data_IF_848862329049
#
_entry.id   IF_848862329049
#
_cell.length_a   1.000
_cell.length_b   1.000
_cell.length_c   1.000
_cell.angle_alpha   90.00
_cell.angle_beta   90.00
_cell.angle_gamma   90.00
#
_symmetry.space_group_name_H-M   'P 1'
#
loop_
_entity.id
_entity.type
_entity.pdbx_description
1 polymer ?
#
# COMPACT_ATOMS: atom_id res chain seq x y z
N UNK A 1 25.04 -17.24 -0.19
CA UNK A 1 24.54 -17.57 -1.33
C UNK A 1 23.83 -16.91 -1.84
N UNK A 2 24.42 -16.37 -3.44
CA UNK A 2 23.96 -15.43 -4.01
C UNK A 2 22.72 -16.11 -4.88
N UNK A 3 21.24 -16.22 -4.43
CA UNK A 3 20.09 -15.98 -5.02
C UNK A 3 20.20 -15.95 -6.08
N UNK A 4 20.40 -16.76 -7.76
CA UNK A 4 20.48 -16.18 -9.07
C UNK A 4 18.65 -15.56 -8.86
N UNK A 5 18.73 -14.67 -9.55
CA UNK A 5 17.81 -14.23 -9.78
C UNK A 5 16.65 -15.06 -10.48
N UNK A 6 15.43 -14.98 -10.35
CA UNK A 6 15.03 -16.12 -11.45
C UNK A 6 14.61 -15.61 -12.67
N UNK A 7 14.49 -14.23 -12.86
CA UNK A 7 14.40 -13.83 -14.31
C UNK A 7 15.49 -12.11 -13.98
N UNK A 8 15.89 -11.10 -14.82
CA UNK A 8 16.68 -10.19 -15.30
C UNK A 8 15.13 -8.99 -15.64
N UNK A 9 16.04 -7.98 -15.28
CA UNK A 9 15.18 -6.51 -15.43
C UNK A 9 14.75 -6.88 -16.65
N UNK A 10 15.31 -7.08 -17.75
CA UNK A 10 15.26 -6.64 -18.92
C UNK A 10 14.35 -8.10 -19.74
N UNK A 11 14.58 -9.26 -18.86
CA UNK A 11 13.82 -10.31 -19.48
C UNK A 11 12.12 -10.52 -19.45
N UNK A 12 11.64 -10.44 -20.52
CA UNK A 12 9.89 -10.67 -20.49
C UNK A 12 9.98 -12.29 -20.61
N UNK A 13 9.61 -12.87 -19.20
CA UNK A 13 9.16 -14.31 -19.19
C UNK A 13 7.57 -14.24 -20.14
N UNK A 14 7.36 -15.81 -20.48
CA UNK A 14 5.97 -16.30 -21.32
C UNK A 14 5.04 -15.55 -21.23
N UNK A 15 3.50 -15.23 -21.83
CA UNK A 15 2.56 -14.13 -21.46
C UNK A 15 1.86 -15.02 -20.27
N UNK A 16 1.84 -16.56 -19.84
CA UNK A 16 1.06 -17.17 -18.80
C UNK A 16 2.27 -17.23 -17.02
N UNK A 17 3.05 -17.25 -17.27
CA UNK A 17 3.97 -16.53 -16.20
C UNK A 17 4.19 -15.14 -16.44
N UNK A 18 4.34 -14.50 -16.94
CA UNK A 18 4.42 -13.40 -16.69
C UNK A 18 2.76 -12.27 -16.42
N UNK A 19 1.46 -13.31 -16.55
CA UNK A 19 0.33 -12.85 -16.33
C UNK A 19 0.46 -12.88 -14.79
N UNK A 20 0.71 -14.50 -14.24
CA UNK A 20 1.08 -14.80 -13.19
C UNK A 20 2.09 -14.04 -12.17
N UNK A 21 3.50 -13.90 -12.50
CA UNK A 21 3.92 -12.22 -11.66
C UNK A 21 2.68 -11.73 -11.56
N UNK A 22 2.68 -10.63 -12.36
CA UNK A 22 1.84 -9.07 -12.34
C UNK A 22 0.80 -9.57 -11.51
N UNK A 23 0.08 -10.65 -11.25
CA UNK A 23 -1.04 -10.97 -10.48
C UNK A 23 -0.26 -10.75 -8.79
N UNK A 24 1.00 -11.53 -8.99
CA UNK A 24 1.38 -11.79 -7.82
C UNK A 24 1.76 -10.54 -6.91
N UNK A 25 2.46 -9.50 -7.62
CA UNK A 25 2.95 -8.23 -7.44
C UNK A 25 1.76 -7.45 -6.87
N UNK A 26 0.48 -7.41 -7.75
CA UNK A 26 -0.79 -6.75 -7.03
C UNK A 26 -1.20 -7.21 -6.25
N UNK A 27 -1.21 -8.44 -5.75
CA UNK A 27 -1.76 -8.72 -4.38
C UNK A 27 -0.23 -8.05 -3.51
N UNK A 28 0.93 -8.61 -3.80
CA UNK A 28 1.82 -7.97 -2.69
C UNK A 28 1.74 -6.66 -1.76
N UNK A 29 1.69 -5.84 -2.94
CA UNK A 29 1.66 -4.22 -2.79
C UNK A 29 -0.11 -4.05 -2.83
N UNK A 30 -0.97 -4.79 -2.60
CA UNK A 30 -2.86 -4.33 -2.69
C UNK A 30 -2.49 -3.46 -0.91
N UNK A 31 -2.14 -4.67 0.11
CA UNK A 31 -2.82 -4.04 1.56
C UNK A 31 -2.13 -2.91 1.81
N UNK A 32 -0.66 -2.43 1.49
CA UNK A 32 -0.69 -1.02 1.98
C UNK A 32 -1.14 -0.44 0.93
N UNK A 33 -1.27 -0.32 -0.71
CA UNK A 33 -2.19 0.53 -1.03
C UNK A 33 -3.77 1.19 -1.00
N UNK A 34 -4.40 0.12 -0.53
CA UNK A 34 -5.69 0.22 0.10
C UNK A 34 -5.76 0.66 1.30
N UNK A 35 -5.08 0.17 2.30
CA UNK A 35 -4.87 0.33 3.99
C UNK A 35 -5.24 1.72 4.38
N UNK A 36 -3.45 3.08 3.40
CA UNK A 36 -3.47 4.22 3.50
C UNK A 36 -5.23 5.42 3.15
N UNK A 37 -5.06 4.75 2.01
CA UNK A 37 -6.60 5.65 1.93
C UNK A 37 -7.84 4.81 2.92
N UNK A 38 -7.88 4.12 3.20
CA UNK A 38 -8.96 3.37 4.13
C UNK A 38 -8.91 4.19 5.23
N UNK A 39 -7.65 3.81 6.07
CA UNK A 39 -7.25 4.55 7.42
C UNK A 39 -7.56 6.27 7.25
N UNK A 40 -7.47 6.92 5.86
CA UNK A 40 -7.55 8.36 5.97
C UNK A 40 -8.92 8.95 5.30
N UNK A 41 -9.72 7.83 4.95
CA UNK A 41 -11.27 7.68 4.61
C UNK A 41 -10.69 8.42 3.19
N UNK A 42 -10.13 8.16 2.17
CA UNK A 42 -9.80 8.52 1.00
C UNK A 42 -10.24 7.87 0.11
N UNK A 43 -10.95 7.75 -1.03
CA UNK A 43 -11.13 6.32 -2.20
C UNK A 43 -10.27 5.74 -2.60
N UNK A 44 -10.27 4.49 -2.05
CA UNK A 44 -9.29 3.36 -2.62
C UNK A 44 -8.89 3.24 -3.70
N UNK A 45 -10.11 3.29 -4.56
CA UNK A 45 -9.80 2.79 -6.26
C UNK A 45 -9.00 4.20 -6.85
N UNK A 46 -8.90 5.37 -6.34
CA UNK A 46 -8.76 6.37 -6.74
C UNK A 46 -6.58 6.09 -6.22
N UNK A 47 -6.79 5.62 -5.57
CA UNK A 47 -5.27 5.46 -5.10
C UNK A 47 -4.69 4.29 -6.00
N UNK A 48 -5.67 3.14 -6.20
CA UNK A 48 -4.93 1.98 -6.75
C UNK A 48 -4.48 2.40 -8.20
N UNK A 49 -5.42 3.08 -9.20
CA UNK A 49 -5.72 4.45 -9.91
C UNK A 49 -4.02 4.79 -10.25
N UNK A 50 -4.23 6.03 -9.32
CA UNK A 50 -2.80 6.63 -9.44
C UNK A 50 -1.16 5.82 -8.89
N UNK A 51 -1.51 5.01 -8.02
CA UNK A 51 -0.31 3.55 -7.64
C UNK A 51 -0.19 3.41 -9.15
N UNK A 52 -1.00 2.72 -9.96
CA UNK A 52 -0.59 2.30 -11.19
C UNK A 52 0.13 2.77 -12.44
N UNK A 53 -0.81 4.39 -11.87
CA UNK A 53 -0.20 5.23 -13.32
C UNK A 53 1.22 5.93 -13.18
N UNK A 54 1.09 6.07 -11.36
CA UNK A 54 2.25 6.44 -11.16
C UNK A 54 3.57 5.40 -11.33
N UNK A 55 3.37 4.20 -11.00
CA UNK A 55 4.35 3.34 -11.30
C UNK A 55 4.59 2.85 -12.69
N UNK A 56 3.62 3.44 -13.69
CA UNK A 56 4.13 3.27 -15.67
C UNK A 56 4.90 4.18 -15.24
N UNK A 57 4.81 5.10 -15.39
CA UNK A 57 5.59 6.48 -15.19
C UNK A 57 6.83 6.30 -15.05
N UNK A 58 6.84 5.88 -13.65
CA UNK A 58 8.36 5.53 -13.14
C UNK A 58 9.03 4.60 -13.95
N UNK A 59 8.34 3.56 -13.74
CA UNK A 59 9.40 2.93 -15.33
C UNK A 59 9.45 3.34 -16.51
N UNK A 60 8.97 4.04 -17.32
CA UNK A 60 9.02 4.97 -18.24
C UNK A 60 10.48 6.40 -17.97
N UNK A 61 9.89 6.83 -16.67
CA UNK A 61 10.91 7.63 -16.49
C UNK A 61 12.68 7.30 -16.48
N UNK A 62 12.23 6.11 -15.58
CA UNK A 62 13.59 5.27 -15.07
C UNK A 62 14.30 4.53 -16.35
N UNK A 63 13.48 4.61 -17.75
CA UNK A 63 13.90 3.50 -18.83
C UNK A 63 13.88 2.22 -18.43
N UNK A 64 13.01 1.47 -17.56
CA UNK A 64 13.00 0.20 -17.16
C UNK A 64 14.19 -0.36 -16.62
N UNK A 65 14.65 0.65 -16.06
CA UNK A 65 16.30 -0.07 -15.46
C UNK A 65 16.27 -0.06 -13.78
N UNK A 66 14.88 -0.07 -13.33
CA UNK A 66 14.82 0.16 -11.63
C UNK A 66 13.63 -1.07 -11.61
N UNK A 67 13.49 -1.87 -11.16
CA UNK A 67 12.24 -2.47 -11.29
C UNK A 67 11.46 -2.77 -9.77
N UNK A 68 10.51 -1.06 -9.29
CA UNK A 68 9.60 -0.64 -8.39
C UNK A 68 8.79 -0.41 -8.34
N UNK A 69 7.58 -0.63 -7.85
CA UNK A 69 6.18 -0.08 -7.50
C UNK A 69 5.85 0.86 -6.73
N UNK A 70 5.01 1.65 -7.08
CA UNK A 70 4.39 2.75 -6.09
C UNK A 70 3.01 2.69 -5.68
N UNK A 71 3.63 1.97 -4.05
CA UNK A 71 2.31 2.27 -3.13
C UNK A 71 2.35 3.27 -2.18
N UNK A 72 1.26 3.53 -1.78
CA UNK A 72 0.88 4.34 -0.82
C UNK A 72 1.74 4.36 0.55
N UNK A 73 2.00 5.39 1.13
CA UNK A 73 3.23 5.85 1.81
C UNK A 73 2.42 5.88 3.35
N UNK A 74 2.86 5.03 4.48
CA UNK A 74 2.48 5.14 5.53
C UNK A 74 3.20 6.29 6.57
N UNK A 75 3.83 6.89 6.07
CA UNK A 75 4.28 8.52 6.58
C UNK A 75 3.33 9.47 6.43
N UNK A 76 2.30 9.13 5.47
CA UNK A 76 1.82 10.47 5.13
C UNK A 76 0.41 10.16 6.16
N UNK A 77 0.09 9.09 6.65
CA UNK A 77 -1.18 8.98 7.43
C UNK A 77 -1.61 10.18 8.26
N UNK A 78 -0.62 10.19 9.10
CA UNK A 78 -0.57 11.58 10.26
C UNK A 78 -1.28 13.24 9.50
N UNK A 79 -0.45 13.27 8.56
CA UNK A 79 -0.47 14.44 7.61
C UNK A 79 -1.43 14.40 7.22
N UNK A 80 -1.92 13.35 6.06
CA UNK A 80 -3.53 13.70 5.28
C UNK A 80 -4.34 13.57 6.64
N UNK A 81 -4.41 13.35 7.37
CA UNK A 81 -5.83 13.22 8.63
C UNK A 81 -5.43 14.61 9.08
N UNK A 82 -4.63 15.09 9.41
CA UNK A 82 -4.31 16.83 9.70
C UNK A 82 -4.67 17.68 8.74
N UNK A 83 -4.42 17.59 7.48
CA UNK A 83 -4.72 18.27 6.56
C UNK A 83 -6.14 18.01 6.18
N UNK A 84 -6.62 16.89 6.27
CA UNK A 84 -8.21 16.80 5.83
C UNK A 84 -8.57 17.55 7.10
N UNK A 85 -8.80 17.36 8.50
CA UNK A 85 -8.94 18.23 9.58
C UNK A 85 -9.20 19.31 9.24
N UNK A 86 -8.33 20.06 8.90
CA UNK A 86 -8.18 21.69 8.91
C UNK A 86 -8.91 22.31 7.61
N UNK A 87 -9.18 21.42 6.27
CA UNK A 87 -9.63 21.72 5.25
C UNK A 87 -10.09 20.97 4.41
N UNK A 88 -10.59 19.73 5.00
CA UNK A 88 -10.93 18.63 4.03
C UNK A 88 -10.30 17.35 3.31
N UNK A 89 -10.97 16.75 2.55
CA UNK A 89 -10.37 15.74 1.61
C UNK A 89 -9.37 16.87 0.54
N UNK A 90 -9.78 17.96 -0.09
CA UNK A 90 -9.19 18.76 -0.92
C UNK A 90 -7.78 19.26 -0.45
N UNK A 91 -8.03 20.25 1.06
CA UNK A 91 -6.47 20.01 1.46
C UNK A 91 -5.60 19.46 1.45
N UNK A 92 -6.36 17.95 1.51
CA UNK A 92 -5.14 16.54 1.66
C UNK A 92 -4.19 16.13 0.61
N UNK A 93 -5.28 16.29 -0.09
CA UNK A 93 -4.54 16.32 -1.75
C UNK A 93 -4.13 17.13 -2.55
N UNK A 94 -3.92 18.57 -2.05
CA UNK A 94 -3.32 19.39 -2.31
C UNK A 94 -2.01 19.47 -1.35
N UNK A 95 -1.36 19.23 -0.02
CA UNK A 95 -0.70 18.97 0.52
C UNK A 95 -0.02 17.81 -0.27
N UNK A 96 -0.57 16.90 -0.85
CA UNK A 96 0.25 15.63 -1.45
C UNK A 96 0.85 15.56 -2.70
N UNK A 97 0.11 16.82 -3.66
CA UNK A 97 0.77 17.71 -4.89
C UNK A 97 1.96 18.47 -4.30
N UNK A 98 1.92 18.89 -3.33
CA UNK A 98 3.11 19.75 -2.90
C UNK A 98 4.54 19.15 -2.24
N UNK A 99 3.52 17.67 -1.45
CA UNK A 99 4.99 16.89 -1.32
C UNK A 99 5.58 16.34 -2.87
N UNK A 100 5.17 16.37 -3.72
CA UNK A 100 5.62 15.44 -5.00
C UNK A 100 6.42 16.31 -5.61
N UNK A 101 6.04 17.92 -5.56
CA UNK A 101 6.52 18.97 -5.84
C UNK A 101 7.87 19.26 -5.40
N UNK A 102 8.16 18.87 -4.13
CA UNK A 102 9.50 18.80 -3.30
C UNK A 102 10.24 17.84 -3.48
N UNK A 103 10.00 16.56 -3.82
CA UNK A 103 10.31 15.49 -4.43
C UNK A 103 11.32 16.01 -5.64
N UNK A 104 10.67 16.42 -6.57
CA UNK A 104 11.23 17.02 -7.77
C UNK A 104 12.00 17.81 -7.21
N UNK A 105 11.74 18.63 -6.62
CA UNK A 105 12.93 19.87 -6.53
C UNK A 105 14.43 19.45 -5.98
N UNK A 106 14.02 18.35 -4.71
CA UNK A 106 15.25 17.91 -4.68
C UNK A 106 15.92 16.14 -5.36
N UNK A 107 15.09 16.15 -6.58
CA UNK A 107 15.56 15.38 -7.35
C UNK A 107 16.56 15.95 -8.01
N UNK A 108 16.12 17.53 -9.06
CA UNK A 108 16.47 18.07 -9.78
C UNK A 108 18.08 18.45 -9.01
N UNK A 109 17.49 18.93 -7.93
CA UNK A 109 19.28 19.13 -6.56
C UNK A 109 20.24 18.07 -6.68
N UNK A 110 19.69 16.52 -6.17
CA UNK A 110 20.52 15.54 -6.55
C UNK A 110 21.07 15.42 -8.16
N UNK A 111 20.58 15.73 -8.98
CA UNK A 111 21.27 15.31 -10.05
C UNK A 111 21.94 16.67 -10.41
N UNK A 112 22.10 17.48 -9.94
CA UNK A 112 23.35 18.80 -9.81
C UNK A 112 24.27 18.33 -9.00
N UNK A 113 24.24 17.99 -7.56
CA UNK A 113 25.21 17.93 -6.55
C UNK A 113 25.49 16.58 -6.00
N UNK A 114 25.07 15.63 -6.68
CA UNK A 114 25.34 14.05 -6.51
C UNK A 114 24.55 13.70 -5.16
N UNK A 115 24.71 12.67 -5.22
CA UNK A 115 23.92 11.65 -3.87
C UNK A 115 24.75 12.19 -2.85
N UNK A 116 25.70 12.11 -2.43
CA UNK A 116 26.47 11.29 -1.44
C UNK A 116 26.11 12.57 -0.16
N UNK A 117 25.76 13.85 -0.47
CA UNK A 117 25.65 14.91 0.95
C UNK A 117 23.95 13.93 1.21
N UNK A 118 23.15 13.44 0.66
CA UNK A 118 21.88 12.68 1.03
C UNK A 118 22.47 11.50 2.21
N UNK A 119 23.43 10.78 1.33
CA UNK A 119 23.66 9.37 2.06
C UNK A 119 24.14 9.54 3.40
N UNK A 120 25.21 11.53 3.56
CA UNK A 120 26.00 11.48 4.79
C UNK A 120 24.97 12.21 5.41
N UNK A 121 23.56 12.25 5.36
CA UNK A 121 22.12 13.40 6.11
C UNK A 121 21.77 12.21 6.63
N UNK A 122 21.47 10.84 5.35
CA UNK A 122 20.38 10.11 6.25
C UNK A 122 20.97 8.87 6.09
N UNK A 123 22.58 8.49 6.89
CA UNK A 123 22.94 7.33 6.88
C UNK A 123 21.65 5.75 7.81
N UNK A 124 22.23 4.80 7.12
CA UNK A 124 21.66 3.40 7.49
C UNK A 124 21.27 3.58 9.10
N UNK A 125 21.52 4.07 9.60
CA UNK A 125 21.48 4.34 11.16
C UNK A 125 20.84 5.00 11.43
N UNK A 126 20.13 6.54 10.36
CA UNK A 126 18.76 7.56 10.73
C UNK A 126 17.85 6.69 10.10
N UNK A 127 18.18 5.73 9.40
CA UNK A 127 16.86 5.36 7.74
C UNK A 127 16.21 4.17 8.52
N UNK A 128 16.95 3.97 9.39
CA UNK A 128 16.10 1.97 10.09
C UNK A 128 15.13 2.34 10.67
N UNK A 129 15.90 3.33 11.84
CA UNK A 129 15.03 3.75 13.37
C UNK A 129 13.76 4.48 12.80
N UNK A 130 13.83 5.43 11.94
CA UNK A 130 12.83 6.10 11.25
C UNK A 130 11.75 5.41 10.41
N UNK A 131 12.14 4.67 9.84
CA UNK A 131 10.94 3.50 8.89
C UNK A 131 10.71 2.24 10.33
N UNK A 132 11.50 1.63 11.35
CA UNK A 132 10.93 1.10 12.55
C UNK A 132 9.88 1.99 13.12
N UNK A 133 10.08 3.42 13.36
CA UNK A 133 9.06 4.00 14.10
C UNK A 133 7.75 4.16 13.17
N UNK A 134 7.85 4.31 12.54
CA UNK A 134 6.79 4.62 11.23
C UNK A 134 5.65 3.02 11.51
N UNK A 135 6.30 1.68 11.26
CA UNK A 135 6.03 1.18 11.34
C UNK A 135 5.64 0.53 12.68
N UNK A 136 5.72 0.77 13.96
CA UNK A 136 5.30 0.56 15.38
C UNK A 136 4.57 1.83 15.58
N UNK A 137 4.47 2.57 15.15
CA UNK A 137 3.08 3.73 15.03
C UNK A 137 2.09 3.49 14.91
N UNK A 138 2.20 2.36 13.61
CA UNK A 138 0.87 2.05 13.54
C UNK A 138 0.58 0.55 13.47
N UNK A 139 1.01 -0.15 14.80
CA UNK A 139 1.07 -1.01 15.51
C UNK A 139 -0.29 -0.97 16.50
N UNK A 140 -0.55 0.38 17.06
CA UNK A 140 -1.93 0.30 17.66
C UNK A 140 -2.89 0.82 17.00
N UNK A 141 -3.18 1.12 15.80
CA UNK A 141 -3.79 1.06 15.15
C UNK A 141 -4.65 -0.21 14.55
N UNK A 142 -3.39 -1.20 13.85
CA UNK A 142 -3.86 -3.06 13.72
C UNK A 142 -4.22 -3.52 15.04
N UNK A 143 -3.69 -3.48 16.30
CA UNK A 143 -4.29 -4.06 17.30
C UNK A 143 -5.60 -3.59 17.08
N UNK A 144 -6.26 -2.34 17.42
CA UNK A 144 -7.16 -1.85 17.56
C UNK A 144 -8.15 -2.35 16.14
N UNK A 145 -8.05 -2.45 15.14
CA UNK A 145 -8.82 -3.16 14.09
C UNK A 145 -8.90 -4.46 14.19
N UNK A 146 -7.71 -5.38 15.10
CA UNK A 146 -7.99 -6.48 14.77
C UNK A 146 -9.14 -6.89 16.10
N UNK A 147 -8.59 -6.26 17.35
CA UNK A 147 -9.45 -6.53 18.83
C UNK A 147 -11.35 -6.09 18.43
N UNK A 148 -11.22 -5.18 17.86
CA UNK A 148 -12.53 -3.91 17.89
C UNK A 148 -13.70 -4.04 16.45
N UNK A 149 -14.80 -4.07 17.04
CA UNK A 149 -15.87 -4.24 15.72
C UNK A 149 -15.97 -2.64 15.07
N UNK A 150 -17.35 -2.15 14.22
CA UNK A 150 -16.71 -1.16 13.68
C UNK A 150 -17.75 0.47 14.42
N UNK A 151 -17.74 -0.22 15.62
CA UNK A 151 -18.41 0.58 16.94
C UNK A 151 -17.28 0.61 17.77
N UNK A 152 -16.21 0.57 18.00
CA UNK A 152 -14.82 0.47 18.86
C UNK A 152 -15.03 -0.54 19.76
N UNK A 153 -16.13 -1.33 20.03
CA UNK A 153 -15.78 -2.23 21.44
C UNK A 153 -15.15 -3.49 20.73
N UNK A 154 -14.99 -4.06 22.31
CA UNK A 154 -13.63 -5.45 22.10
C UNK A 154 -14.93 -6.25 21.12
N UNK A 155 -14.25 -7.14 20.22
CA UNK A 155 -15.55 -8.39 19.73
C UNK A 155 -14.44 -9.64 19.85
N UNK A 156 -14.76 -10.82 20.55
CA UNK A 156 -14.24 -11.66 20.22
C UNK A 156 -14.20 -12.48 18.80
N UNK A 157 -15.16 -11.94 17.56
CA UNK A 157 -15.24 -12.54 16.49
C UNK A 157 -14.16 -11.92 16.06
N UNK A 158 -14.41 -10.36 15.83
CA UNK A 158 -13.06 -9.58 15.15
C UNK A 158 -11.63 -10.09 15.71
N UNK A 159 -11.33 -10.41 16.87
CA UNK A 159 -10.15 -10.61 17.10
C UNK A 159 -10.28 -12.69 17.28
N UNK A 160 -10.72 -13.27 16.96
CA UNK A 160 -11.02 -14.44 16.41
C UNK A 160 -10.16 -14.68 15.12
N UNK A 161 -10.74 -13.76 13.93
CA UNK A 161 -10.42 -13.55 12.57
C UNK A 161 -9.21 -13.32 12.20
N UNK A 162 -8.89 -12.08 13.06
CA UNK A 162 -7.50 -11.69 13.26
C UNK A 162 -6.33 -12.51 13.62
N UNK A 163 -6.49 -13.58 14.55
CA UNK A 163 -5.75 -14.95 14.89
C UNK A 163 -5.87 -15.75 13.92
N UNK A 164 -6.59 -16.09 13.12
CA UNK A 164 -6.77 -16.76 12.32
C UNK A 164 -6.01 -16.60 10.85
N UNK A 165 -6.01 -15.57 10.34
CA UNK A 165 -5.52 -14.30 9.70
C UNK A 165 -4.44 -14.66 9.78
N UNK A 166 -3.59 -14.10 11.00
CA UNK A 166 -2.07 -14.45 11.29
C UNK A 166 -1.68 -15.20 11.31
N UNK A 167 -2.39 -16.68 12.01
CA UNK A 167 -2.17 -18.24 12.31
C UNK A 167 -1.52 -18.49 10.61
N UNK A 168 -2.65 -18.52 9.51
CA UNK A 168 -2.59 -18.58 8.29
C UNK A 168 -1.08 -18.18 7.70
N UNK A 169 -0.43 -16.62 7.87
CA UNK A 169 0.06 -15.87 7.47
C UNK A 169 1.45 -16.71 7.63
N UNK A 170 1.43 -16.49 9.23
CA UNK A 170 2.72 -17.48 9.80
C UNK A 170 2.94 -18.64 9.09
N UNK A 171 1.57 -19.68 9.50
CA UNK A 171 2.16 -20.89 8.65
C UNK A 171 2.20 -20.85 7.61
N UNK A 172 1.96 -20.39 6.60
CA UNK A 172 2.13 -20.10 5.25
C UNK A 172 3.87 -19.59 4.73
N UNK A 173 4.34 -18.83 5.56
CA UNK A 173 5.42 -17.91 5.31
C UNK A 173 6.24 -18.66 5.90
N UNK A 174 6.19 -19.86 7.07
CA UNK A 174 6.89 -20.65 7.56
C UNK A 174 7.48 -21.97 6.72
N UNK A 175 6.35 -22.69 6.36
CA UNK A 175 5.93 -24.19 5.62
C UNK A 175 5.51 -23.85 4.39
N UNK A 176 4.95 -22.56 3.96
CA UNK A 176 5.17 -22.29 2.54
C UNK A 176 6.47 -22.68 1.74
N UNK A 177 6.36 -23.20 0.38
CA UNK A 177 7.32 -24.05 -0.46
C UNK A 177 7.42 -23.37 -2.18
N UNK A 178 8.24 -22.84 -2.48
CA UNK A 178 7.84 -22.13 -3.91
C UNK A 178 7.13 -21.19 -3.76
N UNK A 179 5.77 -21.25 -4.55
CA UNK A 179 4.72 -20.09 -4.92
C UNK A 179 4.21 -19.32 -3.38
N UNK A 180 4.12 -20.24 -2.32
CA UNK A 180 3.22 -20.11 -1.37
C UNK A 180 4.14 -19.37 -0.09
N UNK A 181 5.49 -19.50 -0.56
CA UNK A 181 6.09 -18.42 0.14
C UNK A 181 6.51 -17.42 -0.20
N UNK A 182 6.04 -17.28 -1.24
CA UNK A 182 6.36 -15.36 -2.00
C UNK A 182 4.87 -14.42 -1.55
N UNK A 183 3.86 -15.14 -1.25
CA UNK A 183 2.41 -14.85 -0.83
C UNK A 183 1.87 -14.89 0.25
N UNK A 184 2.54 -15.12 1.47
CA UNK A 184 1.84 -15.34 2.77
C UNK A 184 1.06 -14.56 3.22
N UNK A 185 1.41 -13.12 2.99
CA UNK A 185 0.14 -12.44 3.84
C UNK A 185 -1.03 -12.69 2.51
N UNK A 186 -1.36 -12.23 1.05
CA UNK A 186 -2.17 -12.76 0.57
C UNK A 186 -2.94 -13.62 1.33
N UNK A 187 -2.33 -15.37 1.05
CA UNK A 187 -3.26 -16.34 1.72
C UNK A 187 -3.76 -16.30 3.07
N UNK A 188 -3.21 -15.34 3.57
CA UNK A 188 -4.02 -14.61 5.23
C UNK A 188 -4.99 -14.49 5.19
N UNK A 189 -4.92 -13.17 4.23
CA UNK A 189 -6.14 -12.48 3.59
C UNK A 189 -7.37 -13.47 3.40
N UNK A 190 -6.93 -14.13 1.64
CA UNK A 190 -8.00 -15.01 1.43
C UNK A 190 -8.65 -15.93 2.84
N UNK A 191 -7.29 -16.86 3.47
CA UNK A 191 -8.32 -17.44 4.49
C UNK A 191 -8.89 -16.70 5.41
N UNK A 192 -8.09 -15.56 5.85
CA UNK A 192 -9.46 -14.75 7.05
C UNK A 192 -10.59 -14.21 7.04
N UNK A 193 -10.40 -13.97 5.31
CA UNK A 193 -11.83 -13.81 4.72
C UNK A 193 -13.05 -14.74 4.47
N UNK A 194 -12.28 -15.94 4.02
CA UNK A 194 -13.39 -16.93 4.56
C UNK A 194 -14.07 -17.45 6.04
N UNK A 195 -13.20 -17.54 6.74
CA UNK A 195 -13.22 -17.55 8.41
C UNK A 195 -14.05 -16.44 8.75
N UNK A 196 -13.98 -15.30 8.38
CA UNK A 196 -15.08 -14.11 8.64
C UNK A 196 -16.50 -14.06 8.29
N UNK A 197 -16.45 -15.05 6.88
CA UNK A 197 -17.68 -15.16 6.13
C UNK A 197 -18.35 -15.98 6.79
N UNK A 198 -18.01 -17.06 7.30
CA UNK A 198 -18.44 -18.11 8.11
C UNK A 198 -18.88 -17.28 9.58
N UNK A 199 -18.22 -16.58 10.13
CA UNK A 199 -18.70 -15.86 11.11
C UNK A 199 -19.43 -14.70 10.96
N UNK A 200 -20.40 -14.17 9.57
CA UNK A 200 -21.43 -13.70 9.87
C UNK A 200 -20.78 -12.47 9.49
N UNK A 201 -19.48 -11.79 9.33
CA UNK A 201 -19.07 -10.47 9.37
C UNK A 201 -19.07 -10.12 8.00
N UNK A 202 -19.44 -10.80 7.45
CA UNK A 202 -19.22 -10.46 5.63
C UNK A 202 -20.52 -9.87 4.85
N UNK A 203 -21.04 -8.69 4.93
CA UNK A 203 -21.53 -8.14 3.79
C UNK A 203 -21.40 -8.05 2.28
N UNK A 204 -21.91 -8.80 1.28
CA UNK A 204 -21.66 -8.86 0.18
C UNK A 204 -22.55 -7.84 -0.91
N UNK A 205 -23.77 -6.98 0.19
CA UNK A 205 -24.38 -6.33 -0.52
C UNK A 205 -23.98 -5.40 -1.45
N UNK A 206 -22.45 -4.52 -1.12
CA UNK A 206 -21.95 -3.37 -1.81
C UNK A 206 -21.74 -4.34 -2.78
N UNK A 207 -21.46 -5.87 -3.10
CA UNK A 207 -20.90 -5.89 -4.28
C UNK A 207 -21.57 -6.74 -5.37
N UNK A 208 -22.98 -6.90 -4.73
CA UNK A 208 -23.82 -6.70 -5.52
C UNK A 208 -24.84 -5.63 -5.93
N UNK A 209 -24.54 -4.65 -5.62
CA UNK A 209 -25.03 -3.64 -6.15
C UNK A 209 -23.70 -2.26 -7.11
N UNK A 210 -23.01 -2.97 -7.27
CA UNK A 210 -21.48 -2.42 -7.51
C UNK A 210 -21.99 -2.55 -9.08
N UNK A 211 -21.98 -1.12 -9.73
CA UNK A 211 -21.70 -1.33 -11.54
C UNK A 211 -20.56 -1.50 -11.89
N UNK A 212 -20.60 -2.77 -13.03
CA UNK A 212 -19.37 -3.21 -13.76
C UNK A 212 -18.37 -2.26 -13.91
N UNK A 213 -18.60 -1.20 -14.45
CA UNK A 213 -17.65 0.04 -14.86
C UNK A 213 -17.72 1.01 -13.90
N UNK A 214 -17.11 1.61 -13.55
CA UNK A 214 -17.28 3.07 -12.23
C UNK A 214 -15.95 3.90 -12.37
N UNK A 215 -15.81 4.89 -12.84
CA UNK A 215 -14.58 5.94 -12.80
C UNK A 215 -14.46 6.23 -11.52
N UNK A 216 -13.30 6.07 -10.90
CA UNK A 216 -13.56 6.43 -9.39
C UNK A 216 -13.31 8.20 -9.71
N UNK A 217 -13.41 8.76 -8.13
CA UNK A 217 -14.03 9.83 -8.12
C UNK A 217 -12.62 10.64 -7.68
N UNK A 218 -12.03 11.28 -8.96
CA UNK A 218 -11.01 12.02 -9.13
C UNK A 218 -11.53 13.19 -8.62
N UNK A 219 -10.82 13.56 -7.57
CA UNK A 219 -10.58 15.56 -7.39
C UNK A 219 -9.71 16.06 -8.11
N UNK A 220 -10.22 17.27 -9.29
CA UNK A 220 -8.66 18.04 -9.61
C UNK A 220 -8.63 19.19 -8.43
N UNK A 221 -8.06 19.12 -8.35
CA UNK A 221 -7.69 20.66 -7.23
C UNK A 221 -7.49 21.98 -8.12
N UNK A 222 -8.44 22.97 -7.37
CA UNK A 222 -8.47 24.18 -8.42
C UNK A 222 -9.57 24.10 -9.40
N UNK A 223 -9.87 22.94 -9.28
CA UNK A 223 -11.11 23.14 -10.72
C UNK A 223 -12.63 22.35 -9.71
N UNK A 224 -12.43 21.43 -8.69
CA UNK A 224 -13.20 20.76 -8.29
C UNK A 224 -13.13 21.43 -6.40
N UNK A 225 -12.24 22.33 -6.24
CA UNK A 225 -11.66 22.60 -5.18
C UNK A 225 -11.29 23.84 -4.79
N UNK A 226 -11.54 24.71 -3.91
CA UNK A 226 -10.67 26.26 -4.22
C UNK A 226 -10.70 25.99 -2.49
N UNK A 227 -9.18 26.53 -2.12
CA UNK A 227 -8.71 26.67 -0.75
C UNK A 227 -9.28 27.76 -0.15
#
# INVERSE_FOLDING_TARGET
MEQKPVLDVNEVPKPGKWLFLSIQHLFAMFGSTVLVPFLTGLNPSVALISSGLGTLAFLLITKGQVPAYLGSSFAFIAPIITAKTAGGPGAAMLGGLFAGLVYILISLGIKKSGSEWIMKLLPPIVVGPVVMVIGLALAHTAVNMAMNGADGKYSFTHFSVALVTLAITIICSIFGRGFFSIIPVLLGIIGGYIFAYFQGLVNLQPVAEAKWFVVPDFTVPFVTYTP
#
